data_IF_769203266665
#
_entry.id   IF_769203266665
#
_cell.length_a   1.000
_cell.length_b   1.000
_cell.length_c   1.000
_cell.angle_alpha   90.00
_cell.angle_beta   90.00
_cell.angle_gamma   90.00
#
_symmetry.space_group_name_H-M   'P 1'
#
loop_
_entity.id
_entity.type
_entity.pdbx_description
1 polymer ?
#
# COMPACT_ATOMS: atom_id res chain seq x y z
N UNK A 1 28.64 -53.40 -13.16
CA UNK A 1 28.44 -53.48 -14.35
C UNK A 1 26.84 -52.37 -14.62
N UNK A 2 27.20 -51.10 -15.50
CA UNK A 2 26.61 -50.17 -15.57
C UNK A 2 25.50 -50.89 -16.51
N UNK A 3 24.05 -49.60 -16.32
CA UNK A 3 23.08 -49.82 -17.29
C UNK A 3 22.81 -48.33 -17.52
N UNK A 4 23.47 -47.50 -18.76
CA UNK A 4 23.08 -46.75 -19.29
C UNK A 4 21.16 -47.07 -19.89
N UNK A 5 20.55 -45.93 -19.68
CA UNK A 5 19.71 -46.01 -20.69
C UNK A 5 19.13 -44.73 -21.34
N UNK A 6 19.26 -44.73 -22.26
CA UNK A 6 18.73 -43.62 -23.68
C UNK A 6 17.73 -43.40 -23.76
N UNK A 7 17.79 -41.92 -23.59
CA UNK A 7 16.31 -41.30 -24.16
C UNK A 7 16.50 -40.62 -26.02
N UNK A 8 15.79 -41.19 -26.46
CA UNK A 8 15.86 -39.99 -27.79
C UNK A 8 15.56 -39.42 -28.27
N UNK A 9 15.98 -38.89 -29.05
CA UNK A 9 15.83 -36.86 -29.92
C UNK A 9 15.23 -36.80 -30.21
N UNK A 10 13.98 -35.49 -30.41
CA UNK A 10 13.02 -35.58 -31.25
C UNK A 10 13.95 -34.38 -32.10
N UNK A 11 13.63 -33.88 -33.53
CA UNK A 11 13.77 -33.14 -34.27
C UNK A 11 12.80 -32.30 -35.25
N UNK A 12 12.77 -31.38 -35.42
CA UNK A 12 11.91 -30.53 -36.54
C UNK A 12 11.33 -29.63 -35.32
N UNK A 13 10.69 -28.83 -36.31
CA UNK A 13 10.76 -28.36 -37.13
C UNK A 13 11.10 -26.37 -37.46
N UNK A 14 11.84 -25.93 -38.69
CA UNK A 14 11.89 -24.26 -39.18
C UNK A 14 10.41 -23.62 -39.41
N UNK A 15 10.18 -22.24 -38.70
CA UNK A 15 9.83 -21.55 -40.05
C UNK A 15 10.34 -20.09 -39.82
N UNK A 16 10.87 -19.73 -40.84
CA UNK A 16 10.41 -18.68 -41.71
C UNK A 16 11.18 -16.99 -40.89
N UNK A 17 11.59 -17.08 -41.45
CA UNK A 17 12.26 -14.96 -41.53
C UNK A 17 11.44 -14.44 -42.40
N UNK A 18 10.73 -13.18 -42.36
CA UNK A 18 10.35 -12.58 -43.52
C UNK A 18 10.30 -11.29 -42.60
N UNK A 19 10.33 -9.75 -43.43
CA UNK A 19 11.39 -8.80 -43.18
C UNK A 19 11.58 -7.56 -42.56
N UNK A 20 12.45 -6.93 -42.31
CA UNK A 20 13.39 -5.64 -42.25
C UNK A 20 11.87 -4.51 -42.94
N UNK A 21 11.17 -3.88 -42.04
CA UNK A 21 11.24 -2.15 -42.84
C UNK A 21 11.94 -1.18 -41.59
N UNK A 22 12.95 -0.89 -42.45
CA UNK A 22 13.73 0.60 -42.47
C UNK A 22 12.15 1.61 -42.29
N UNK A 23 12.50 2.68 -41.35
CA UNK A 23 11.86 4.19 -41.92
C UNK A 23 13.13 5.08 -41.10
N UNK A 24 13.52 5.53 -41.86
CA UNK A 24 14.65 6.91 -42.02
C UNK A 24 13.92 8.62 -41.44
N UNK A 25 14.90 8.75 -40.14
CA UNK A 25 15.14 10.23 -40.32
C UNK A 25 13.85 11.25 -40.47
N UNK A 26 14.21 12.11 -39.25
CA UNK A 26 14.72 13.49 -39.37
C UNK A 26 14.47 14.57 -38.11
N UNK A 27 15.24 15.32 -37.47
CA UNK A 27 15.61 16.39 -37.11
C UNK A 27 14.61 16.58 -35.47
N UNK A 28 15.68 17.39 -34.84
CA UNK A 28 16.11 18.21 -34.53
C UNK A 28 15.20 19.72 -34.34
N UNK A 29 15.73 19.79 -33.11
CA UNK A 29 14.86 21.19 -32.34
C UNK A 29 15.78 21.08 -30.88
N UNK A 30 16.56 22.08 -30.49
CA UNK A 30 17.29 22.39 -29.25
C UNK A 30 16.46 23.92 -29.14
N UNK A 31 16.10 24.12 -27.43
CA UNK A 31 15.39 25.51 -27.46
C UNK A 31 16.46 25.75 -25.90
N UNK A 32 17.21 26.51 -26.01
CA UNK A 32 17.88 27.07 -25.10
C UNK A 32 16.67 28.46 -24.55
N UNK A 33 17.02 28.95 -23.05
CA UNK A 33 16.47 30.43 -22.63
C UNK A 33 15.22 30.08 -21.76
N UNK A 34 15.07 30.44 -20.47
CA UNK A 34 16.01 31.62 -19.85
C UNK A 34 16.20 31.40 -18.22
N UNK A 35 17.32 32.32 -17.55
CA UNK A 35 17.72 32.73 -16.52
C UNK A 35 17.08 33.80 -16.30
N UNK A 36 16.32 34.01 -15.11
CA UNK A 36 16.15 35.16 -14.79
C UNK A 36 16.26 35.15 -13.17
N UNK A 37 17.50 36.44 -12.94
CA UNK A 37 18.42 37.08 -12.03
C UNK A 37 17.61 37.99 -11.43
N UNK A 38 17.01 37.95 -10.77
CA UNK A 38 17.04 39.42 -9.95
C UNK A 38 17.47 39.50 -8.22
N UNK A 39 18.82 40.21 -8.16
CA UNK A 39 19.37 40.64 -6.72
C UNK A 39 18.56 41.59 -6.12
N UNK A 40 18.77 41.96 -4.80
CA UNK A 40 19.13 43.11 -3.66
C UNK A 40 17.70 43.87 -3.34
N UNK A 41 17.28 43.44 -1.68
CA UNK A 41 16.21 43.94 -1.22
C UNK A 41 17.63 44.97 -0.10
N UNK A 42 17.10 46.13 -0.88
CA UNK A 42 17.70 47.40 -0.28
C UNK A 42 16.86 47.48 1.09
N UNK A 43 17.54 48.41 2.22
CA UNK A 43 17.60 48.50 3.38
C UNK A 43 16.33 49.78 3.80
N UNK A 44 16.02 49.59 4.80
CA UNK A 44 14.62 50.63 5.89
C UNK A 44 15.37 52.03 6.19
N UNK A 45 14.61 53.31 5.33
CA UNK A 45 14.84 54.19 6.39
C UNK A 45 14.56 54.32 7.51
N UNK A 46 14.99 55.38 8.59
CA UNK A 46 15.01 55.42 9.91
C UNK A 46 14.12 56.65 10.04
N UNK A 47 12.48 56.78 10.46
CA UNK A 47 11.93 58.19 10.58
C UNK A 47 12.41 58.96 11.45
N UNK A 48 12.39 60.36 10.86
CA UNK A 48 12.78 61.15 12.15
C UNK A 48 11.39 61.79 12.88
N UNK A 49 11.56 62.73 13.60
CA UNK A 49 10.69 63.28 14.52
C UNK A 49 10.53 64.63 13.62
N UNK A 50 8.89 64.73 13.35
CA UNK A 50 8.36 66.04 13.38
C UNK A 50 7.42 66.48 13.76
N UNK A 51 7.37 68.02 14.26
CA UNK A 51 6.81 68.98 15.20
C UNK A 51 5.47 68.77 14.74
N UNK A 52 4.43 69.16 15.59
CA UNK A 52 3.25 70.03 16.00
C UNK A 52 2.12 71.01 14.83
N UNK A 53 1.06 70.49 14.89
CA UNK A 53 0.40 71.93 14.76
C UNK A 53 -0.88 71.38 12.92
N UNK A 54 -1.73 70.65 13.81
CA UNK A 54 -3.13 70.79 12.50
C UNK A 54 -4.10 70.55 14.04
N UNK A 55 -5.00 71.37 13.53
CA UNK A 55 -6.28 71.92 14.22
C UNK A 55 -6.91 70.40 14.31
N UNK A 56 -7.65 69.70 15.28
CA UNK A 56 -8.49 68.63 15.02
C UNK A 56 -9.74 68.68 15.04
N UNK A 57 -10.41 67.75 13.97
CA UNK A 57 -11.63 67.77 13.48
C UNK A 57 -12.58 67.00 14.39
N UNK A 58 -14.07 67.22 14.57
CA UNK A 58 -14.55 66.56 15.61
C UNK A 58 -14.69 64.64 15.82
N UNK A 59 -15.06 65.03 16.16
CA UNK A 59 -14.55 63.16 17.42
C UNK A 59 -16.19 62.54 16.12
N UNK A 60 -15.58 62.01 15.19
CA UNK A 60 -17.09 60.69 15.10
C UNK A 60 -17.03 59.67 15.88
N UNK A 61 -18.01 59.88 16.66
CA UNK A 61 -18.32 58.71 17.34
C UNK A 61 -18.59 57.16 16.86
N UNK A 62 -17.46 56.12 17.35
CA UNK A 62 -17.36 55.03 16.51
C UNK A 62 -18.88 54.38 16.98
N UNK A 63 -19.02 53.32 15.83
CA UNK A 63 -20.14 52.69 15.29
C UNK A 63 -20.69 51.95 16.57
N UNK A 64 -21.68 51.82 17.71
CA UNK A 64 -22.06 51.36 18.57
C UNK A 64 -21.62 49.85 18.25
N UNK A 65 -21.12 49.08 18.66
CA UNK A 65 -21.07 47.40 18.72
C UNK A 65 -22.09 46.80 18.28
N UNK A 66 -22.31 46.24 17.27
CA UNK A 66 -23.81 45.73 16.97
C UNK A 66 -23.79 44.11 18.25
N UNK A 67 -24.54 43.84 18.79
CA UNK A 67 -24.98 42.54 19.97
C UNK A 67 -24.30 41.90 19.50
N UNK A 68 -22.79 40.79 19.62
CA UNK A 68 -22.49 39.91 18.70
C UNK A 68 -23.67 38.52 19.80
N UNK A 69 -24.88 38.32 18.76
CA UNK A 69 -25.56 36.89 19.51
C UNK A 69 -24.37 35.99 19.79
N UNK A 70 -25.06 35.65 20.91
CA UNK A 70 -24.27 34.40 22.12
C UNK A 70 -24.97 33.43 21.32
N UNK A 71 -24.24 32.77 19.92
CA UNK A 71 -24.42 31.32 19.60
C UNK A 71 -24.50 30.70 21.27
N UNK A 72 -25.57 29.80 20.97
CA UNK A 72 -25.86 28.78 22.22
C UNK A 72 -24.25 27.95 22.12
N UNK A 73 -23.49 27.61 23.04
CA UNK A 73 -22.49 26.57 22.97
C UNK A 73 -22.91 25.38 22.75
N UNK A 74 -24.33 24.80 22.81
CA UNK A 74 -24.71 23.38 21.82
C UNK A 74 -24.72 23.71 20.34
N UNK A 75 -25.07 24.88 20.16
CA UNK A 75 -25.64 25.10 18.44
C UNK A 75 -24.00 25.10 17.64
N UNK A 76 -22.80 25.44 18.37
CA UNK A 76 -21.28 25.33 18.04
C UNK A 76 -21.05 24.02 17.87
N UNK A 77 -21.17 22.99 18.49
CA UNK A 77 -20.91 21.71 18.65
C UNK A 77 -21.54 20.99 17.76
N UNK A 78 -23.13 21.05 17.56
CA UNK A 78 -23.88 20.63 16.24
C UNK A 78 -23.21 20.96 14.86
N UNK A 79 -22.87 22.27 14.86
CA UNK A 79 -21.96 23.22 13.41
C UNK A 79 -20.91 22.02 13.27
N UNK A 80 -20.11 21.79 14.11
CA UNK A 80 -18.96 21.23 13.93
C UNK A 80 -18.58 20.25 13.64
N UNK A 81 -19.23 19.19 14.71
CA UNK A 81 -19.97 17.98 14.26
C UNK A 81 -20.46 17.90 12.69
N UNK A 82 -21.30 18.45 12.57
CA UNK A 82 -21.78 18.26 10.93
C UNK A 82 -20.55 18.27 9.97
N UNK A 83 -19.83 19.75 10.24
CA UNK A 83 -18.73 20.13 9.38
C UNK A 83 -17.60 18.75 9.57
N UNK A 84 -17.27 17.77 10.81
CA UNK A 84 -16.24 16.62 10.24
C UNK A 84 -16.85 15.40 9.62
N UNK A 85 -18.42 15.66 10.24
CA UNK A 85 -19.20 14.19 9.32
C UNK A 85 -19.11 14.61 7.85
N UNK A 86 -19.15 15.85 7.03
CA UNK A 86 -19.45 16.11 5.62
C UNK A 86 -17.92 15.90 5.36
N UNK A 87 -16.63 16.57 5.86
CA UNK A 87 -15.18 16.04 5.61
C UNK A 87 -14.76 14.52 6.02
N UNK A 88 -15.24 13.73 6.30
CA UNK A 88 -15.02 12.11 6.67
C UNK A 88 -16.16 11.70 5.39
N UNK A 89 -16.99 12.34 4.94
CA UNK A 89 -17.87 11.64 4.03
C UNK A 89 -17.22 11.90 2.31
N UNK A 90 -16.69 13.39 2.48
CA UNK A 90 -15.72 13.66 1.29
C UNK A 90 -14.18 12.86 0.93
N UNK A 91 -14.03 12.61 2.27
CA UNK A 91 -12.65 11.44 2.26
C UNK A 91 -13.35 10.53 2.06
N UNK A 92 -14.16 9.72 2.42
CA UNK A 92 -14.57 8.72 2.07
C UNK A 92 -15.01 8.21 0.46
N UNK A 93 -15.67 9.43 -0.12
CA UNK A 93 -16.50 9.36 -1.26
C UNK A 93 -14.96 9.37 -2.14
N UNK A 94 -14.01 10.13 -1.88
CA UNK A 94 -12.88 10.18 -2.99
C UNK A 94 -11.79 8.65 -2.77
N UNK A 95 -11.82 8.63 -1.67
CA UNK A 95 -11.19 7.08 -1.39
C UNK A 95 -11.31 5.98 -2.03
N UNK A 96 -13.71 5.75 -1.85
CA UNK A 96 -14.06 4.70 -2.49
C UNK A 96 -13.80 4.75 -4.31
N UNK A 97 -14.06 5.81 -4.42
CA UNK A 97 -13.41 5.89 -6.26
C UNK A 97 -12.44 5.68 -6.61
N UNK A 98 -11.00 5.32 -6.13
CA UNK A 98 -10.06 4.76 -6.00
C UNK A 98 -10.27 3.72 -6.09
N UNK A 99 -10.61 3.07 -4.60
CA UNK A 99 -10.57 1.59 -4.01
C UNK A 99 -12.30 0.79 -3.40
N UNK A 100 -13.17 0.90 -4.93
CA UNK A 100 -14.36 0.41 -4.39
C UNK A 100 -14.69 -0.18 -3.72
N UNK A 101 -13.97 -1.55 -3.24
CA UNK A 101 -14.08 -2.30 -2.37
C UNK A 101 -13.56 -2.17 -1.14
N UNK A 102 -13.26 -0.77 -0.43
CA UNK A 102 -12.68 -0.59 0.84
C UNK A 102 -13.66 -0.51 1.74
N UNK A 103 -13.44 -0.70 3.00
CA UNK A 103 -13.94 -0.88 4.15
C UNK A 103 -13.18 -0.02 5.57
N UNK A 104 -14.08 0.51 6.38
CA UNK A 104 -13.19 1.15 7.39
C UNK A 104 -11.91 -0.06 8.34
N UNK A 105 -10.95 -0.05 8.46
CA UNK A 105 -9.84 -0.78 9.38
C UNK A 105 -10.91 -1.31 10.17
N UNK A 106 -11.95 -1.04 11.35
CA UNK A 106 -12.51 -2.11 12.21
C UNK A 106 -13.05 -2.93 11.80
N UNK A 107 -14.33 -2.19 10.98
CA UNK A 107 -15.23 -3.27 9.87
C UNK A 107 -14.40 -4.35 9.67
N UNK A 108 -13.62 -3.92 8.53
CA UNK A 108 -12.61 -4.92 7.75
C UNK A 108 -12.18 -5.92 8.73
N UNK A 109 -11.53 -5.67 10.42
CA UNK A 109 -11.38 -6.72 11.57
C UNK A 109 -12.16 -7.68 11.92
N UNK A 110 -13.69 -6.83 12.13
CA UNK A 110 -14.54 -7.48 12.57
C UNK A 110 -15.55 -8.67 11.48
N UNK A 111 -15.29 -8.24 10.26
CA UNK A 111 -16.03 -8.99 9.11
C UNK A 111 -14.62 -10.28 8.90
N UNK A 112 -13.68 -9.90 8.78
CA UNK A 112 -12.22 -10.87 8.73
C UNK A 112 -12.70 -11.82 9.84
N UNK A 113 -12.36 -11.17 11.14
CA UNK A 113 -12.33 -12.63 12.31
C UNK A 113 -13.66 -13.21 11.94
N UNK A 114 -14.95 -12.52 12.18
CA UNK A 114 -16.19 -13.20 11.96
C UNK A 114 -16.17 -14.48 11.05
N UNK A 115 -15.59 -14.56 9.59
CA UNK A 115 -15.29 -15.00 8.88
C UNK A 115 -15.04 -16.11 9.06
N UNK A 116 -13.60 -16.25 9.57
CA UNK A 116 -12.34 -16.95 9.41
C UNK A 116 -13.02 -18.23 11.46
N UNK A 117 -13.91 -17.13 12.20
CA UNK A 117 -14.12 -17.62 13.03
C UNK A 117 -14.71 -18.89 12.94
N UNK A 118 -15.97 -18.50 11.61
CA UNK A 118 -16.96 -19.38 11.50
C UNK A 118 -16.26 -21.43 10.34
N UNK A 119 -15.05 -21.14 9.87
CA UNK A 119 -13.95 -21.69 9.80
C UNK A 119 -12.97 -22.23 10.63
N UNK A 120 -13.53 -22.39 11.98
CA UNK A 120 -12.86 -22.78 13.23
C UNK A 120 -11.39 -21.51 13.62
N UNK A 121 -10.94 -20.62 12.54
CA UNK A 121 -9.87 -19.76 13.24
C UNK A 121 -10.32 -18.68 13.96
N UNK A 122 -9.60 -18.67 16.07
CA UNK A 122 -9.86 -17.89 16.58
C UNK A 122 -8.22 -17.43 17.10
N UNK A 123 -8.45 -16.58 18.11
CA UNK A 123 -7.15 -16.44 18.65
C UNK A 123 -6.38 -16.99 19.36
N UNK A 124 -7.13 -17.97 20.04
CA UNK A 124 -6.75 -18.89 20.93
C UNK A 124 -6.25 -20.38 20.04
N UNK A 125 -6.43 -20.27 18.70
CA UNK A 125 -6.36 -21.47 18.15
C UNK A 125 -5.40 -21.62 16.49
N UNK A 126 -5.68 -20.17 16.41
CA UNK A 126 -4.54 -19.60 15.15
C UNK A 126 -3.48 -18.69 15.70
N UNK A 127 -2.46 -18.70 14.99
CA UNK A 127 -1.21 -17.78 15.09
C UNK A 127 -1.56 -16.67 13.86
N UNK A 128 -1.11 -15.19 14.08
CA UNK A 128 -1.41 -14.31 13.12
C UNK A 128 -0.06 -14.44 12.33
N UNK A 129 0.29 -13.97 11.45
CA UNK A 129 1.75 -14.18 10.57
C UNK A 129 1.03 -12.75 9.67
N UNK A 130 2.27 -11.60 10.20
CA UNK A 130 1.46 -10.20 9.27
C UNK A 130 2.92 -10.01 8.50
N UNK A 131 2.76 -9.73 7.34
CA UNK A 131 3.26 -9.01 6.41
C UNK A 131 2.70 -7.53 5.81
N UNK A 132 3.31 -6.82 6.68
CA UNK A 132 3.20 -5.16 6.12
C UNK A 132 4.64 -4.24 5.64
N UNK A 133 4.30 -3.40 5.11
CA UNK A 133 5.58 -2.34 4.89
C UNK A 133 5.85 -2.13 5.92
N UNK A 134 7.55 -1.90 6.28
CA UNK A 134 8.04 -1.13 7.30
C UNK A 134 8.11 -0.08 8.06
N UNK A 135 7.06 0.54 6.46
CA UNK A 135 6.88 2.05 6.94
C UNK A 135 5.79 2.44 8.61
N UNK A 136 6.31 3.25 9.39
CA UNK A 136 5.55 3.17 10.85
C UNK A 136 4.25 3.31 10.55
N UNK A 137 3.69 3.85 9.68
CA UNK A 137 2.09 4.29 9.37
C UNK A 137 1.14 2.55 8.86
N UNK A 138 1.78 1.78 8.99
CA UNK A 138 1.08 0.48 9.04
C UNK A 138 0.85 0.38 10.71
N UNK A 139 1.27 0.68 11.57
CA UNK A 139 1.36 0.29 12.80
C UNK A 139 -0.71 0.35 12.95
N UNK A 140 -1.48 1.44 13.09
CA UNK A 140 -2.83 1.27 13.12
C UNK A 140 -3.50 -0.48 12.59
N UNK A 141 -3.26 -0.56 11.59
CA UNK A 141 -3.31 -2.17 11.21
C UNK A 141 -3.00 -3.27 11.74
N UNK A 142 -1.53 -3.43 12.31
CA UNK A 142 -1.21 -4.05 13.07
C UNK A 142 -1.21 -4.50 14.30
N UNK A 143 -1.96 -3.34 15.18
CA UNK A 143 -2.39 -3.09 16.15
C UNK A 143 -3.95 -3.86 16.49
N UNK A 144 -4.42 -3.41 15.50
CA UNK A 144 -5.80 -3.78 14.89
C UNK A 144 -5.83 -5.60 14.77
N UNK A 145 -4.95 -6.12 14.20
CA UNK A 145 -4.57 -7.66 13.71
C UNK A 145 -4.20 -7.49 15.18
N UNK A 146 -3.06 -7.58 16.19
CA UNK A 146 -3.11 -7.84 17.82
C UNK A 146 -4.15 -8.10 18.51
N UNK A 147 -5.20 -7.27 18.57
CA UNK A 147 -5.89 -7.21 19.03
C UNK A 147 -7.08 -8.31 18.65
N UNK A 148 -7.20 -8.54 17.62
CA UNK A 148 -7.99 -9.37 17.27
C UNK A 148 -7.12 -10.86 17.86
N UNK A 149 -6.32 -11.17 16.74
CA UNK A 149 -5.64 -12.71 16.94
C UNK A 149 -4.47 -12.76 17.98
N UNK A 150 -4.43 -11.64 18.75
CA UNK A 150 -3.17 -12.04 19.60
C UNK A 150 -1.75 -11.55 19.34
N UNK A 151 -0.67 -11.55 20.26
CA UNK A 151 0.87 -11.27 19.50
C UNK A 151 1.07 -11.91 18.25
N UNK A 152 0.93 -11.38 16.71
CA UNK A 152 1.74 -12.02 15.65
C UNK A 152 3.18 -12.25 15.51
N UNK A 153 3.57 -13.36 14.39
CA UNK A 153 4.68 -13.19 13.58
C UNK A 153 4.78 -11.90 12.56
N UNK A 154 5.91 -11.53 12.97
CA UNK A 154 5.64 -10.04 12.09
C UNK A 154 7.06 -10.28 11.03
N UNK A 155 6.84 -10.30 10.23
CA UNK A 155 7.61 -10.83 8.46
C UNK A 155 7.43 -9.47 7.66
N UNK A 156 7.40 -8.20 8.63
CA UNK A 156 7.65 -7.42 7.45
C UNK A 156 8.64 -6.77 6.42
N UNK A 157 8.81 -6.21 5.22
CA UNK A 157 9.47 -5.92 4.80
C UNK A 157 9.42 -4.83 3.97
N UNK A 158 10.07 -4.07 3.02
CA UNK A 158 9.67 -2.98 1.96
C UNK A 158 8.94 -3.59 0.97
N UNK A 159 7.52 -3.23 0.85
CA UNK A 159 6.17 -2.97 0.00
C UNK A 159 5.85 -4.31 0.55
N UNK A 160 6.13 -5.07 1.64
CA UNK A 160 5.16 -5.53 2.30
C UNK A 160 5.50 -6.78 1.47
N UNK A 161 6.73 -7.25 0.99
CA UNK A 161 6.84 -8.58 0.48
C UNK A 161 7.27 -9.67 1.38
N UNK A 162 7.01 -10.86 0.82
CA UNK A 162 7.30 -11.89 2.04
C UNK A 162 8.80 -12.13 1.60
N UNK A 163 9.15 -12.20 2.83
CA UNK A 163 10.91 -12.48 2.99
C UNK A 163 11.14 -13.87 4.08
N UNK A 164 10.16 -13.96 4.62
CA UNK A 164 9.83 -14.84 5.55
C UNK A 164 10.64 -16.33 5.65
N UNK A 165 10.86 -16.74 4.23
CA UNK A 165 11.28 -18.15 3.46
C UNK A 165 11.32 -18.72 4.54
N UNK A 166 11.40 -20.44 4.08
CA UNK A 166 11.30 -21.57 4.51
C UNK A 166 11.74 -21.88 6.24
N UNK A 167 12.60 -21.60 6.22
CA UNK A 167 12.83 -21.43 8.20
C UNK A 167 11.96 -20.95 8.85
N UNK A 168 11.27 -19.57 8.57
CA UNK A 168 10.34 -18.77 9.05
C UNK A 168 8.84 -19.17 8.77
N UNK A 169 8.59 -19.92 8.01
CA UNK A 169 7.08 -20.52 7.63
C UNK A 169 7.03 -21.81 8.81
N UNK A 170 8.43 -22.64 9.09
CA UNK A 170 8.20 -23.76 9.73
C UNK A 170 8.21 -23.06 11.28
N UNK A 171 8.74 -22.06 11.30
CA UNK A 171 8.69 -21.62 12.97
C UNK A 171 7.16 -20.88 12.92
N UNK A 172 7.02 -20.37 11.90
CA UNK A 172 5.26 -20.00 12.35
C UNK A 172 4.47 -21.33 12.97
N UNK A 173 4.73 -22.51 12.10
CA UNK A 173 3.54 -23.74 12.36
C UNK A 173 4.25 -23.87 13.46
N UNK A 174 5.15 -23.91 14.19
CA UNK A 174 5.82 -24.45 15.44
C UNK A 174 5.34 -23.41 16.57
N UNK A 175 5.44 -22.39 16.75
CA UNK A 175 4.51 -21.84 17.58
C UNK A 175 3.41 -21.33 17.34
N UNK A 176 2.67 -21.67 16.52
CA UNK A 176 0.89 -21.43 16.54
C UNK A 176 0.60 -22.50 17.92
N UNK A 177 -0.31 -21.89 18.28
CA UNK A 177 -1.20 -22.24 19.67
C UNK A 177 -1.68 -24.16 19.09
N UNK A 178 -1.67 -24.69 20.27
CA UNK A 178 -2.12 -26.18 19.98
C UNK A 178 -3.20 -25.87 21.08
N UNK A 179 -4.49 -26.13 20.95
CA UNK A 179 -5.26 -26.30 22.00
C UNK A 179 -5.45 -27.67 22.36
N UNK A 180 -4.95 -28.56 22.15
CA UNK A 180 -4.89 -30.26 22.81
C UNK A 180 -3.55 -30.92 21.85
N UNK A 181 -3.23 -31.94 21.95
CA UNK A 181 -2.21 -32.81 21.81
C UNK A 181 -2.37 -32.82 20.40
N UNK A 182 -4.00 -32.97 20.04
CA UNK A 182 -4.15 -34.08 18.34
C UNK A 182 -5.02 -32.74 17.61
N UNK A 183 -4.72 -30.93 18.26
CA UNK A 183 -5.38 -30.41 16.93
C UNK A 183 -4.40 -29.81 15.86
N UNK A 184 -5.31 -29.90 15.05
CA UNK A 184 -4.54 -28.95 13.86
C UNK A 184 -4.24 -27.54 14.13
N UNK A 185 -2.92 -27.69 13.78
CA UNK A 185 -2.04 -26.25 13.60
C UNK A 185 -3.12 -25.48 12.57
N UNK A 186 -2.91 -23.98 12.93
CA UNK A 186 -3.59 -23.03 12.53
C UNK A 186 -3.29 -21.80 11.94
N UNK A 187 -2.95 -20.86 11.22
CA UNK A 187 -2.26 -19.68 10.49
C UNK A 187 -3.26 -19.22 10.29
N UNK A 188 -2.96 -17.41 10.16
CA UNK A 188 -3.64 -16.80 9.77
C UNK A 188 -2.87 -15.78 9.22
N UNK A 189 -2.76 -15.83 7.73
CA UNK A 189 -1.76 -15.20 6.77
C UNK A 189 -2.33 -13.69 6.17
N UNK A 190 -1.82 -12.62 6.89
CA UNK A 190 -1.76 -11.39 6.23
C UNK A 190 -1.13 -10.89 5.54
N UNK A 191 -0.75 -10.38 4.38
CA UNK A 191 0.06 -9.78 3.48
C UNK A 191 -0.52 -8.45 3.18
N UNK A 192 -0.26 -7.05 3.42
CA UNK A 192 -0.79 -6.23 3.38
C UNK A 192 0.02 -5.20 2.78
N UNK A 193 0.45 -4.58 1.41
CA UNK A 193 1.20 -2.78 0.90
C UNK A 193 0.02 -1.59 1.39
N UNK A 194 0.52 -0.84 1.41
CA UNK A 194 -0.10 0.46 2.07
C UNK A 194 0.13 1.54 0.92
N UNK A 195 -0.91 2.13 1.53
CA UNK A 195 -1.05 3.81 -0.09
C UNK A 195 -1.55 4.40 0.76
N UNK A 196 -1.55 6.21 0.98
CA UNK A 196 -2.51 6.92 1.28
C UNK A 196 -3.04 7.74 0.40
N UNK A 197 -4.31 7.99 0.28
CA UNK A 197 -5.15 8.50 -0.43
C UNK A 197 -5.91 9.84 0.21
N UNK A 198 -6.50 11.04 -0.51
CA UNK A 198 -6.94 12.45 -0.29
C UNK A 198 -8.46 12.52 -1.03
N UNK A 199 -9.03 13.25 -0.23
CA UNK A 199 -10.20 13.37 -0.46
C UNK A 199 -10.92 13.66 -1.85
N UNK A 200 -9.38 13.88 -2.81
CA UNK A 200 -9.83 14.08 -4.31
C UNK A 200 -8.91 13.07 -4.96
N UNK A 201 -8.93 11.81 -4.19
CA UNK A 201 -9.08 10.28 -4.80
C UNK A 201 -6.92 10.56 -5.36
N UNK A 202 -6.58 11.61 -4.76
CA UNK A 202 -4.85 11.59 -5.06
C UNK A 202 -4.29 10.09 -4.26
N UNK A 203 -2.86 10.15 -4.94
CA UNK A 203 -2.17 9.22 -4.20
C UNK A 203 -0.50 9.28 -3.87
N UNK A 204 -0.57 8.51 -2.73
CA UNK A 204 1.28 8.46 -2.41
C UNK A 204 1.64 9.69 -1.96
N UNK A 205 1.29 10.64 -1.31
CA UNK A 205 1.56 11.74 -0.62
C UNK A 205 1.04 11.95 1.08
N UNK A 206 1.54 11.94 1.76
CA UNK A 206 0.58 11.83 3.26
C UNK A 206 1.72 12.77 4.16
N UNK A 207 0.62 13.49 4.81
CA UNK A 207 1.23 14.20 6.37
C UNK A 207 1.65 13.54 7.26
N UNK A 208 2.83 13.59 7.91
CA UNK A 208 3.64 12.50 8.76
C UNK A 208 3.23 13.79 10.14
N UNK A 209 3.58 13.01 11.15
CA UNK A 209 3.61 14.05 12.38
C UNK A 209 4.62 14.59 12.60
N UNK A 210 4.95 15.72 13.03
CA UNK A 210 5.96 16.55 13.45
C UNK A 210 6.92 16.85 11.78
N UNK A 211 6.26 16.44 11.06
CA UNK A 211 6.80 16.76 9.17
C UNK A 211 5.97 18.00 8.86
N UNK A 212 6.71 19.25 8.55
CA UNK A 212 5.59 20.34 8.05
C UNK A 212 5.09 19.99 6.21
N UNK A 213 5.68 19.02 5.65
CA UNK A 213 5.27 18.86 4.26
C UNK A 213 5.17 17.52 3.90
N UNK A 214 4.16 17.12 2.81
CA UNK A 214 3.57 15.97 2.60
C UNK A 214 4.98 14.83 2.33
N UNK A 215 4.90 13.61 3.04
CA UNK A 215 6.00 13.12 2.60
C UNK A 215 5.39 11.55 1.66
N UNK A 216 6.29 11.06 0.95
CA UNK A 216 6.01 9.72 0.26
C UNK A 216 6.03 8.68 1.34
N UNK A 217 4.30 8.09 0.91
CA UNK A 217 3.88 7.14 0.93
C UNK A 217 4.53 5.99 0.69
N UNK A 218 4.91 4.49 1.61
CA UNK A 218 5.46 3.59 0.34
C UNK A 218 6.60 4.13 -0.61
N UNK A 219 7.87 4.81 -0.04
CA UNK A 219 8.63 5.34 -1.19
C UNK A 219 9.33 4.43 -2.10
N UNK A 220 9.31 2.89 -1.53
CA UNK A 220 10.31 1.79 -1.93
C UNK A 220 9.40 1.89 -3.42
N UNK A 221 8.03 1.49 -3.39
CA UNK A 221 7.20 1.32 -4.43
C UNK A 221 7.45 2.47 -5.92
N UNK A 222 7.09 3.43 -4.83
CA UNK A 222 7.53 4.93 -5.97
C UNK A 222 9.09 5.24 -6.21
N UNK A 223 10.01 4.66 -6.11
CA UNK A 223 11.58 4.51 -6.57
C UNK A 223 11.30 3.08 -7.21
N UNK A 224 10.88 2.20 -6.90
CA UNK A 224 10.69 1.41 -8.37
C UNK A 224 9.39 1.53 -9.38
N UNK A 225 7.99 2.45 -9.50
CA UNK A 225 7.64 2.94 -10.27
C UNK A 225 8.72 3.90 -11.35
N UNK A 226 9.88 4.82 -10.71
CA UNK A 226 10.50 5.41 -11.69
C UNK A 226 11.06 4.68 -12.10
N UNK A 227 11.91 3.61 -11.99
CA UNK A 227 13.15 2.75 -12.36
C UNK A 227 12.27 2.27 -13.24
N UNK A 228 10.82 2.09 -13.71
CA UNK A 228 10.11 1.48 -14.90
C UNK A 228 10.29 2.30 -15.35
N UNK A 229 9.22 3.68 -15.08
CA UNK A 229 9.49 4.42 -16.65
C UNK A 229 10.71 4.76 -17.28
N UNK A 230 12.00 5.27 -16.26
CA UNK A 230 12.92 4.90 -17.21
C UNK A 230 13.90 4.07 -18.24
N UNK A 231 12.91 3.00 -17.62
CA UNK A 231 13.26 1.25 -18.51
C UNK A 231 14.42 0.99 -17.57
N UNK A 232 14.79 1.32 -16.51
CA UNK A 232 16.14 0.25 -15.86
C UNK A 232 15.70 -1.38 -15.92
N UNK A 233 14.69 -1.24 -15.29
CA UNK A 233 14.11 -2.73 -15.78
C UNK A 233 13.83 -3.69 -17.33
N UNK A 234 14.59 -4.74 -17.54
CA UNK A 234 14.31 -5.02 -18.77
C UNK A 234 13.00 -5.80 -18.96
N UNK A 235 12.28 -5.77 -18.66
CA UNK A 235 10.78 -6.66 -18.59
C UNK A 235 10.62 -7.16 -19.93
N UNK A 236 11.55 -6.62 -21.04
CA UNK A 236 11.32 -7.52 -22.51
C UNK A 236 12.44 -8.49 -22.65
N UNK A 237 13.25 -8.55 -22.10
CA UNK A 237 14.34 -10.16 -21.82
C UNK A 237 13.24 -11.17 -21.89
N UNK A 238 12.94 -12.15 -22.76
CA UNK A 238 12.50 -13.39 -22.91
C UNK A 238 11.56 -13.65 -21.23
N UNK A 239 10.65 -14.23 -20.84
CA UNK A 239 10.01 -14.17 -19.69
C UNK A 239 11.07 -15.48 -18.44
N UNK A 240 11.64 -16.60 -19.73
CA UNK A 240 12.61 -17.23 -19.03
C UNK A 240 14.44 -16.47 -19.15
N UNK A 241 14.56 -15.60 -19.11
CA UNK A 241 15.73 -14.86 -18.96
C UNK A 241 15.77 -14.11 -17.57
N UNK A 242 14.64 -13.78 -17.09
CA UNK A 242 14.70 -13.64 -15.46
C UNK A 242 14.87 -15.35 -15.23
N UNK A 243 16.15 -14.99 -14.69
CA UNK A 243 16.19 -16.14 -13.38
C UNK A 243 15.02 -17.31 -12.89
N UNK A 244 15.02 -18.40 -13.08
CA UNK A 244 13.94 -19.38 -12.40
C UNK A 244 13.50 -18.50 -10.70
N UNK A 245 11.79 -18.77 -10.45
CA UNK A 245 11.32 -17.91 -9.87
C UNK A 245 12.43 -17.81 -8.25
N UNK A 246 13.12 -18.62 -7.92
CA UNK A 246 13.98 -18.73 -6.89
C UNK A 246 15.16 -18.27 -6.97
N UNK A 247 15.69 -17.96 -8.07
CA UNK A 247 17.31 -17.62 -8.16
C UNK A 247 16.85 -15.78 -8.17
N UNK A 248 18.15 -15.17 -7.56
CA UNK A 248 18.70 -13.65 -7.93
C UNK A 248 18.93 -13.78 -8.93
N UNK A 249 18.64 -12.57 -9.85
CA UNK A 249 19.50 -11.93 -10.85
C UNK A 249 20.66 -10.94 -10.05
N UNK A 250 21.53 -11.46 -10.20
CA UNK A 250 22.80 -10.59 -9.87
C UNK A 250 23.02 -9.20 -10.10
N UNK A 251 22.17 -8.99 -11.54
CA UNK A 251 22.32 -7.63 -11.88
C UNK A 251 21.76 -6.73 -11.13
N UNK A 252 20.56 -7.30 -11.04
CA UNK A 252 19.82 -6.29 -9.98
C UNK A 252 19.95 -6.16 -8.53
N UNK A 253 20.88 -7.35 -7.85
CA UNK A 253 21.08 -7.53 -6.83
C UNK A 253 21.94 -6.73 -6.34
N UNK A 254 21.67 -5.38 -5.32
CA UNK A 254 22.69 -4.62 -4.54
C UNK A 254 22.76 -5.04 -3.10
N UNK A 255 23.72 -5.63 -2.38
CA UNK A 255 23.82 -5.75 -1.32
C UNK A 255 23.94 -5.00 0.24
N UNK A 256 24.16 -3.53 -0.48
CA UNK A 256 23.99 -3.25 0.29
C UNK A 256 22.41 -2.23 0.52
N UNK A 257 21.44 -2.59 -0.78
CA UNK A 257 20.16 -2.71 -0.21
C UNK A 257 19.18 -3.69 -0.61
N UNK A 258 19.70 -5.04 0.49
CA UNK A 258 18.94 -6.37 -0.15
C UNK A 258 17.57 -6.23 -0.12
N UNK A 259 16.66 -5.51 0.42
CA UNK A 259 15.35 -5.53 0.53
C UNK A 259 14.75 -5.11 -0.79
N UNK A 260 15.11 -3.68 -1.01
CA UNK A 260 14.84 -3.27 -2.34
C UNK A 260 15.25 -3.98 -3.76
N UNK A 261 16.36 -4.50 -3.74
CA UNK A 261 16.23 -5.79 -4.51
C UNK A 261 15.83 -6.78 -4.92
N UNK A 262 15.75 -7.33 -3.82
CA UNK A 262 14.57 -8.57 -4.06
C UNK A 262 13.05 -8.05 -4.31
N UNK A 263 12.54 -6.72 -3.30
CA UNK A 263 11.10 -6.09 -3.85
C UNK A 263 11.37 -6.44 -5.23
N UNK A 264 12.33 -5.32 -5.66
CA UNK A 264 11.97 -4.76 -7.59
C UNK A 264 11.91 -6.26 -8.33
N UNK A 265 13.19 -7.11 -7.87
CA UNK A 265 13.06 -8.12 -8.71
C UNK A 265 11.84 -9.18 -8.64
N UNK A 266 10.81 -9.33 -7.71
CA UNK A 266 9.91 -9.75 -7.50
C UNK A 266 8.82 -9.71 -8.03
N UNK A 267 8.80 -7.94 -8.26
CA UNK A 267 7.70 -7.13 -8.66
C UNK A 267 7.79 -7.09 -10.01
N UNK A 268 9.25 -7.11 -11.12
CA UNK A 268 9.29 -6.97 -11.85
C UNK A 268 8.74 -8.85 -12.61
N UNK A 269 9.01 -9.72 -12.09
CA UNK A 269 8.23 -11.48 -12.22
C UNK A 269 7.21 -11.34 -12.05
N UNK A 270 6.27 -10.60 -10.68
CA UNK A 270 5.06 -10.60 -10.79
C UNK A 270 4.19 -9.42 -12.15
N UNK A 271 5.01 -8.57 -12.28
CA UNK A 271 4.38 -7.93 -13.72
C UNK A 271 4.74 -8.87 -15.04
N UNK A 272 5.46 -9.55 -15.21
CA UNK A 272 5.56 -10.30 -16.63
C UNK A 272 4.72 -11.69 -16.25
N UNK A 273 4.20 -12.22 -14.94
CA UNK A 273 3.34 -13.12 -14.83
C UNK A 273 2.05 -12.60 -15.34
N UNK A 274 1.76 -11.19 -14.79
CA UNK A 274 0.90 -10.54 -15.29
C UNK A 274 0.16 -9.66 -16.62
N UNK A 275 1.33 -10.17 -17.44
CA UNK A 275 1.56 -10.15 -18.78
C UNK A 275 1.89 -8.91 -19.64
N UNK A 276 2.40 -8.38 -18.39
CA UNK A 276 3.49 -6.91 -19.06
C UNK A 276 2.92 -6.01 -18.03
N UNK A 277 3.27 -4.89 -17.99
CA UNK A 277 2.94 -3.23 -16.97
C UNK A 277 2.53 -2.25 -18.58
N UNK A 278 0.90 -2.35 -18.28
CA UNK A 278 0.16 -1.15 -18.91
C UNK A 278 0.29 0.36 -18.48
N UNK A 279 -0.09 -0.17 -16.94
CA UNK A 279 -0.50 0.97 -15.74
C UNK A 279 0.62 1.33 -14.79
N UNK A 280 1.27 2.18 -14.54
CA UNK A 280 2.43 3.00 -13.58
C UNK A 280 1.59 3.32 -12.54
N UNK A 281 0.58 3.82 -12.65
CA UNK A 281 -0.04 4.12 -10.96
C UNK A 281 0.42 3.74 -10.08
N UNK A 282 0.62 4.61 -8.80
CA UNK A 282 0.78 3.87 -7.48
C UNK A 282 -0.01 2.61 -6.88
N UNK A 283 -1.41 2.95 -6.97
CA UNK A 283 -2.49 2.10 -7.20
C UNK A 283 -1.90 0.84 -7.95
N UNK A 284 -1.84 0.54 -9.26
CA UNK A 284 -1.74 -0.49 -9.53
C UNK A 284 -0.33 -1.03 -9.26
N UNK A 285 0.71 -0.06 -9.19
CA UNK A 285 1.99 -1.36 -8.55
C UNK A 285 1.58 -1.59 -6.84
N UNK A 286 1.08 -0.74 -6.12
CA UNK A 286 0.95 -1.54 -4.83
C UNK A 286 -0.39 -2.69 -4.78
N UNK A 287 -0.87 -3.15 -5.47
CA UNK A 287 -1.89 -4.15 -5.84
C UNK A 287 -1.02 -5.30 -6.61
N UNK A 288 0.20 -4.91 -7.58
CA UNK A 288 1.02 -5.81 -7.88
C UNK A 288 2.27 -6.45 -6.22
N UNK A 289 2.59 -5.30 -5.92
CA UNK A 289 2.92 -5.65 -4.40
C UNK A 289 2.29 -6.76 -3.27
N UNK A 290 1.44 -6.55 -3.63
CA UNK A 290 0.76 -7.57 -2.52
C UNK A 290 0.13 -8.99 -3.91
N UNK A 291 0.02 -9.04 -4.55
CA UNK A 291 -0.13 -10.12 -5.99
C UNK A 291 1.08 -11.09 -5.23
N UNK A 292 2.60 -10.19 -5.53
CA UNK A 292 4.05 -10.59 -5.62
C UNK A 292 3.57 -11.49 -4.09
N UNK A 293 3.26 -10.85 -3.14
CA UNK A 293 4.13 -11.55 -1.31
C UNK A 293 3.14 -12.71 -1.36
N UNK A 294 1.61 -12.83 -1.95
CA UNK A 294 0.46 -13.36 -1.90
C UNK A 294 0.95 -15.28 -2.22
N UNK A 295 1.74 -14.86 -3.97
CA UNK A 295 2.31 -15.62 -4.51
C UNK A 295 2.96 -16.15 -3.95
N UNK A 296 4.11 -15.74 -3.33
CA UNK A 296 5.07 -15.94 -2.30
C UNK A 296 4.61 -16.73 -0.95
N UNK A 297 3.71 -16.65 -0.45
CA UNK A 297 2.95 -17.19 0.76
C UNK A 297 2.40 -18.65 0.01
N UNK A 298 1.90 -18.31 -0.95
CA UNK A 298 0.90 -19.74 -1.36
C UNK A 298 2.50 -20.75 -1.95
N UNK A 299 3.75 -20.11 -2.58
CA UNK A 299 4.81 -21.19 -2.55
C UNK A 299 5.35 -22.21 -1.38
N UNK A 300 5.47 -21.43 -0.38
CA UNK A 300 6.15 -21.55 1.02
C UNK A 300 4.95 -22.69 1.40
N UNK A 301 3.33 -22.48 1.38
CA UNK A 301 2.50 -23.25 1.84
C UNK A 301 2.41 -24.47 1.26
N UNK A 302 2.46 -24.36 -0.07
CA UNK A 302 2.35 -25.55 -1.15
C UNK A 302 4.13 -26.39 -0.80
N UNK A 303 5.11 -25.95 -0.65
CA UNK A 303 6.30 -26.66 -0.14
C UNK A 303 6.26 -27.26 0.81
N UNK A 304 6.07 -26.34 2.02
CA UNK A 304 6.56 -26.91 3.57
C UNK A 304 5.53 -26.99 4.65
N UNK A 305 4.01 -26.84 4.30
CA UNK A 305 3.25 -27.04 5.10
C UNK A 305 2.11 -27.85 4.73
N UNK A 306 1.89 -29.06 5.29
CA UNK A 306 0.84 -30.07 5.24
C UNK A 306 0.03 -29.98 5.93
N UNK A 307 -0.61 -29.70 4.67
CA UNK A 307 -2.33 -29.22 4.64
C UNK A 307 -3.37 -30.41 5.47
N UNK A 308 -3.06 -31.60 5.45
CA UNK A 308 -3.64 -32.36 6.30
C UNK A 308 -3.57 -32.52 8.02
N UNK A 309 -2.62 -31.92 8.38
CA UNK A 309 -2.33 -31.42 9.07
C UNK A 309 -2.19 -30.14 9.88
N UNK A 310 -2.52 -29.10 8.96
CA UNK A 310 -2.51 -27.55 9.24
C UNK A 310 -3.75 -26.84 8.81
N UNK A 311 -4.36 -26.46 9.06
CA UNK A 311 -5.72 -25.21 8.20
C UNK A 311 -4.83 -23.42 8.00
N UNK A 312 -4.77 -23.30 6.88
CA UNK A 312 -4.39 -22.31 6.86
C UNK A 312 -5.18 -21.20 6.00
N UNK A 313 -5.18 -19.64 6.50
CA UNK A 313 -5.95 -18.94 6.12
C UNK A 313 -5.09 -17.25 5.33
N UNK A 314 -5.06 -16.82 4.30
CA UNK A 314 -4.41 -15.77 3.57
C UNK A 314 -5.38 -14.74 3.48
N UNK A 315 -4.75 -13.53 3.55
CA UNK A 315 -5.48 -12.55 3.40
C UNK A 315 -4.66 -11.54 2.73
N UNK A 316 -5.34 -11.32 2.01
CA UNK A 316 -4.07 -10.15 0.92
C UNK A 316 -5.21 -8.99 0.40
N UNK A 317 -4.97 -7.46 1.03
CA UNK A 317 -5.09 -6.59 1.43
C UNK A 317 -4.27 -5.38 0.85
N UNK A 318 -5.45 -4.02 0.55
CA UNK A 318 -4.34 -2.93 0.56
C UNK A 318 -4.71 -2.31 1.96
N UNK A 319 -4.08 -2.17 2.29
CA UNK A 319 -4.22 -1.21 3.56
C UNK A 319 -4.06 0.52 2.90
N UNK A 320 -5.34 1.34 3.30
CA UNK A 320 -5.22 2.77 2.95
C UNK A 320 -5.30 3.87 4.13
N UNK A 321 -3.94 4.75 3.85
CA UNK A 321 -4.26 5.85 5.15
C UNK A 321 -5.48 6.79 4.44
N UNK A 322 -6.03 7.39 5.06
CA UNK A 322 -7.27 8.30 4.10
C UNK A 322 -6.87 9.50 5.02
N UNK A 323 -6.81 10.30 4.12
CA UNK A 323 -6.08 11.80 5.19
C UNK A 323 -7.10 13.09 4.29
N UNK A 324 -7.61 13.64 5.38
CA UNK A 324 -8.37 14.92 4.49
C UNK A 324 -7.65 15.96 4.56
N UNK A 325 -7.61 16.86 3.66
CA UNK A 325 -6.91 18.21 3.11
C UNK A 325 -8.02 19.70 3.41
N UNK A 326 -7.73 20.83 3.55
CA UNK A 326 -8.57 21.64 3.10
C UNK A 326 -7.74 22.64 3.00
N UNK A 327 -8.10 22.64 1.61
CA UNK A 327 -7.33 23.93 0.58
C UNK A 327 -7.39 25.36 1.22
N UNK A 328 -6.41 25.87 2.01
CA UNK A 328 -6.61 27.11 2.50
C UNK A 328 -5.93 26.98 3.74
N UNK A 329 -5.73 26.43 4.93
CA UNK A 329 -4.87 25.69 5.52
C UNK A 329 -3.66 24.38 5.48
N UNK A 330 -2.35 25.09 4.80
CA UNK A 330 -1.50 23.76 4.68
C UNK A 330 -1.29 23.01 5.73
N UNK A 331 -1.44 23.59 6.87
CA UNK A 331 -0.57 23.68 8.24
C UNK A 331 -1.74 22.41 9.33
N UNK A 332 -2.51 22.07 8.88
CA UNK A 332 -3.83 21.16 9.68
C UNK A 332 -4.14 20.00 8.92
N UNK A 333 -3.71 18.93 9.56
CA UNK A 333 -4.26 17.53 9.00
C UNK A 333 -5.39 17.35 9.83
N UNK A 334 -6.78 17.36 9.20
CA UNK A 334 -8.02 17.41 10.11
C UNK A 334 -8.36 16.10 10.15
N UNK A 335 -8.42 15.35 9.71
CA UNK A 335 -9.30 13.74 9.68
C UNK A 335 -7.75 12.84 9.01
N UNK A 336 -7.95 11.62 9.57
CA UNK A 336 -6.98 10.85 9.67
C UNK A 336 -7.84 9.51 10.03
N UNK A 337 -7.82 8.30 9.28
CA UNK A 337 -8.71 7.15 9.00
C UNK A 337 -8.46 6.12 8.36
N UNK A 338 -8.47 5.01 9.22
CA UNK A 338 -7.44 3.57 8.21
C UNK A 338 -8.63 3.11 7.42
N UNK A 339 -8.76 2.38 6.37
CA UNK A 339 -9.32 1.82 5.98
C UNK A 339 -8.20 0.70 5.01
N UNK A 340 -8.84 -0.18 4.44
CA UNK A 340 -8.63 -1.65 4.23
C UNK A 340 -9.61 -2.12 2.52
N UNK A 341 -8.91 -2.28 1.65
CA UNK A 341 -9.68 -2.88 0.96
C UNK A 341 -8.89 -4.60 0.25
N UNK A 342 -9.63 -5.39 0.80
CA UNK A 342 -9.38 -6.54 0.34
C UNK A 342 -9.44 -6.82 -1.26
N UNK A 343 -8.10 -7.71 -1.87
CA UNK A 343 -7.74 -7.80 -2.90
C UNK A 343 -8.60 -8.90 -3.08
N UNK A 344 -7.44 -10.35 -2.36
CA UNK A 344 -7.64 -11.73 -2.73
C UNK A 344 -7.89 -12.49 -1.26
N UNK A 345 -8.39 -13.92 -1.15
CA UNK A 345 -8.30 -13.97 0.35
C UNK A 345 -8.38 -15.67 -0.29
N UNK A 346 -7.99 -16.69 0.89
CA UNK A 346 -8.71 -18.06 1.13
C UNK A 346 -8.43 -18.49 2.41
N UNK A 347 -9.17 -19.88 2.80
CA UNK A 347 -8.81 -20.82 3.46
C UNK A 347 -8.58 -22.08 2.86
N UNK A 348 -7.36 -22.91 3.55
CA UNK A 348 -7.59 -24.44 3.34
C UNK A 348 -8.04 -24.87 4.66
N UNK A 349 -9.04 -25.72 4.63
CA UNK A 349 -9.44 -26.26 6.32
C UNK A 349 -9.96 -27.50 6.03
N UNK A 350 -8.67 -28.81 6.90
CA UNK A 350 -8.89 -29.88 6.07
C UNK A 350 -8.52 -30.12 5.04
N UNK A 351 -7.53 -29.88 4.06
CA UNK A 351 -7.74 -30.00 2.61
C UNK A 351 -8.47 -29.27 1.83
N UNK A 352 -9.56 -28.97 1.95
CA UNK A 352 -10.64 -27.70 1.43
C UNK A 352 -10.19 -26.68 1.18
N UNK A 353 -10.09 -25.95 0.00
CA UNK A 353 -9.44 -24.58 -0.21
C UNK A 353 -11.24 -23.92 -0.44
N UNK A 354 -10.96 -23.26 0.34
CA UNK A 354 -12.25 -21.78 0.16
C UNK A 354 -12.21 -20.67 0.03
N UNK A 355 -12.49 -20.16 -1.15
CA UNK A 355 -11.87 -18.38 -1.30
C UNK A 355 -13.08 -17.92 -0.49
N UNK A 356 -12.52 -16.56 -0.07
CA UNK A 356 -13.38 -15.28 -0.11
C UNK A 356 -13.67 -14.35 -1.08
N UNK A 357 -14.78 -13.75 -1.27
CA UNK A 357 -15.23 -13.26 -2.14
C UNK A 357 -15.95 -11.84 -0.84
N UNK A 358 -15.69 -10.54 -1.71
CA UNK A 358 -16.56 -9.31 -1.73
C UNK A 358 -17.78 -10.06 -2.04
N UNK A 359 -19.18 -9.88 -1.10
CA UNK A 359 -20.39 -9.81 -1.74
C UNK A 359 -20.77 -8.23 -1.87
N UNK A 360 -20.94 -8.19 -3.29
CA UNK A 360 -21.21 -6.70 -3.57
C UNK A 360 -22.40 -6.27 -3.19
N UNK A 361 -23.70 -7.20 -2.46
CA UNK A 361 -24.75 -6.90 -1.81
C UNK A 361 -25.17 -6.06 -1.19
N UNK A 362 -23.88 -7.01 0.08
CA UNK A 362 -24.13 -6.25 1.49
C UNK A 362 -22.63 -5.47 1.80
N UNK A 363 -21.86 -5.29 1.02
CA UNK A 363 -20.19 -5.19 1.29
C UNK A 363 -19.70 -5.41 2.50
N UNK A 364 -20.23 -6.94 2.55
CA UNK A 364 -19.39 -7.75 3.43
C UNK A 364 -18.60 -8.77 2.98
N UNK A 365 -17.63 -9.22 3.83
CA UNK A 365 -16.92 -10.48 3.11
C UNK A 365 -17.46 -11.85 2.84
N UNK A 366 -17.42 -12.64 2.04
CA UNK A 366 -18.47 -14.18 2.01
C UNK A 366 -16.97 -15.46 1.78
N UNK A 367 -17.74 -16.26 2.15
CA UNK A 367 -16.70 -17.40 1.44
C UNK A 367 -17.84 -18.12 0.58
N UNK A 368 -16.67 -18.65 -0.31
CA UNK A 368 -17.26 -19.03 -1.95
C UNK A 368 -17.27 -20.42 -2.18
#
# INVERSE_FOLDING_TARGET
>A
MNKSSSMPSFTSTKTTVLPTIRRNTSTGAKLRGLAISTTNVKRRPKVGKIAKGIPMLPEVEPPRRVPRLKVKKGETRQVELRGQARKLHELTVGITRKFPNILPLQVFMEESSRILNNLGFDKDSALAVVGLSRDEVTRPFLNSITEAWGEPYVTHSLGAQCNVGREGIKQCLEHAPKKTSNARTKLVIFCCPNICCNQESETGLMYRNGKPEPCPTNSELQEFIKKLKVGTFNLHKNPHTFCPDDDIDPEMFDPSDLELSIMNQKLCKQLIRDGGFNDSSLQNITRVAGKSALYDFEKLISRYVNLELCDVAVIHAIQVHGQYQDFGKVDELKYETEFVALQEGYAVVKGERRDFRKDERHALLEVV
#
